data_IF_595709179539
#
_entry.id   IF_595709179539
#
_cell.length_a   1.000
_cell.length_b   1.000
_cell.length_c   1.000
_cell.angle_alpha   90.00
_cell.angle_beta   90.00
_cell.angle_gamma   90.00
#
_symmetry.space_group_name_H-M   'P 1'
#
loop_
_entity.id
_entity.type
_entity.pdbx_description
1 polymer ?
#
# COMPACT_ATOMS: atom_id res chain seq x y z
N UNK A 1 5.77 9.25 -14.56
CA UNK A 1 6.72 8.91 -13.63
C UNK A 1 5.65 7.57 -13.34
N UNK A 2 7.01 6.20 -12.92
CA UNK A 2 5.90 5.24 -12.69
C UNK A 2 6.01 5.22 -10.90
N UNK A 3 4.72 5.05 -10.13
CA UNK A 3 4.84 4.94 -8.98
C UNK A 3 3.98 3.29 -8.14
N UNK A 4 4.27 2.90 -7.13
CA UNK A 4 3.46 1.92 -6.85
C UNK A 4 3.14 2.31 -5.60
N UNK A 5 2.12 2.07 -5.18
CA UNK A 5 1.08 1.99 -4.24
C UNK A 5 1.21 1.15 -3.04
N UNK A 6 1.47 1.87 -1.64
CA UNK A 6 1.42 0.49 -0.41
C UNK A 6 0.41 1.12 0.60
N UNK A 7 -0.59 0.72 1.08
CA UNK A 7 -1.59 0.88 1.60
C UNK A 7 -1.42 -0.60 2.98
N UNK A 8 -1.85 0.61 4.52
CA UNK A 8 -1.88 -0.31 5.31
C UNK A 8 -2.65 -0.04 6.42
N UNK A 9 -3.01 -0.87 7.53
CA UNK A 9 -3.96 -0.68 8.64
C UNK A 9 -3.43 -1.50 9.59
N UNK A 10 -2.99 -0.99 11.00
CA UNK A 10 -2.76 -1.91 12.18
C UNK A 10 -3.84 -2.73 12.53
N UNK A 11 -5.27 -2.27 12.34
CA UNK A 11 -5.62 -3.29 12.80
C UNK A 11 -7.30 -2.92 11.82
N UNK A 12 -8.08 -4.36 11.88
CA UNK A 12 -9.54 -3.63 10.78
C UNK A 12 -10.08 -3.37 11.84
N UNK A 13 -11.17 -2.37 11.52
CA UNK A 13 -12.21 -1.66 12.96
C UNK A 13 -13.16 -0.73 11.92
N UNK A 14 -14.37 -1.11 11.88
CA UNK A 14 -15.28 -0.40 11.66
C UNK A 14 -15.17 1.61 11.12
N UNK A 15 -14.64 2.31 12.31
CA UNK A 15 -14.53 3.16 12.75
C UNK A 15 -13.25 4.01 12.16
N UNK A 16 -12.17 3.20 11.40
CA UNK A 16 -10.97 3.91 11.31
C UNK A 16 -11.17 3.44 9.38
N UNK A 17 -9.99 4.44 9.21
CA UNK A 17 -9.66 4.13 7.46
C UNK A 17 -9.25 2.65 7.17
N UNK A 18 -10.15 2.66 5.97
CA UNK A 18 -9.49 1.21 5.71
C UNK A 18 -8.48 1.27 4.63
N UNK A 19 -8.30 -0.32 4.05
CA UNK A 19 -6.69 -0.04 3.21
C UNK A 19 -7.61 0.57 1.84
N UNK A 20 -8.99 0.46 1.60
CA UNK A 20 -9.50 0.63 0.44
C UNK A 20 -9.44 2.18 0.01
N UNK A 21 -9.70 2.69 1.13
CA UNK A 21 -10.26 4.30 1.90
C UNK A 21 -8.73 4.74 1.01
N UNK A 22 -7.46 4.48 2.07
CA UNK A 22 -6.19 4.71 1.53
C UNK A 22 -5.92 4.44 -0.16
N UNK A 23 -5.70 3.12 -0.59
CA UNK A 23 -5.78 3.32 -1.99
C UNK A 23 -7.05 4.32 -2.89
N UNK A 24 -8.21 4.60 -2.91
CA UNK A 24 -8.55 5.54 -3.77
C UNK A 24 -7.97 6.86 -3.02
N UNK A 25 -7.12 7.00 -2.16
CA UNK A 25 -6.52 8.70 -2.04
C UNK A 25 -5.65 8.65 -2.62
N UNK A 26 -4.66 8.00 -2.61
CA UNK A 26 -3.43 7.51 -3.22
C UNK A 26 -3.50 7.78 -5.03
N UNK A 27 -4.80 6.79 -5.33
CA UNK A 27 -4.85 6.62 -7.05
C UNK A 27 -5.30 8.23 -7.08
N UNK A 28 -6.04 9.01 -6.55
CA UNK A 28 -6.43 10.67 -6.48
C UNK A 28 -5.20 11.34 -6.61
N UNK A 29 -4.03 11.02 -5.64
CA UNK A 29 -2.97 11.65 -5.77
C UNK A 29 -1.70 11.34 -7.12
N UNK A 30 -2.04 9.80 -7.56
CA UNK A 30 -1.17 9.86 -8.13
C UNK A 30 -1.83 10.37 -9.72
N UNK A 31 -3.05 10.52 -10.04
CA UNK A 31 -3.39 10.95 -10.92
C UNK A 31 -3.21 12.78 -11.01
N UNK A 32 -3.34 13.37 -10.25
CA UNK A 32 -3.03 14.77 -9.84
C UNK A 32 -1.42 15.11 -10.14
N UNK A 33 -0.48 14.09 -9.59
CA UNK A 33 0.58 14.47 -9.69
C UNK A 33 1.58 13.74 -11.37
N UNK A 34 0.40 13.31 -12.15
CA UNK A 34 0.92 12.30 -13.59
C UNK A 34 1.74 11.40 -13.72
N UNK A 35 1.43 10.48 -12.82
CA UNK A 35 2.16 9.11 -11.73
C UNK A 35 1.73 7.92 -12.42
N UNK A 36 1.88 7.75 -13.30
CA UNK A 36 1.47 6.29 -13.69
C UNK A 36 1.55 4.77 -12.72
N UNK A 37 0.49 4.35 -12.11
CA UNK A 37 0.27 3.71 -11.50
C UNK A 37 0.71 1.98 -11.65
N UNK A 38 2.03 1.50 -11.44
CA UNK A 38 2.36 0.50 -11.45
C UNK A 38 1.82 -1.15 -10.42
N UNK A 39 1.62 -0.77 -9.64
CA UNK A 39 1.85 -1.82 -8.48
C UNK A 39 0.68 -1.23 -7.47
N UNK A 40 -0.06 -2.25 -6.64
CA UNK A 40 -0.67 -1.56 -5.47
C UNK A 40 0.11 -3.09 -4.59
N UNK A 41 0.04 -2.60 -2.96
CA UNK A 41 0.73 -3.77 -2.23
C UNK A 41 -0.06 -3.34 -0.57
N UNK A 42 -0.69 -4.18 -0.34
CA UNK A 42 -1.86 -4.50 1.09
C UNK A 42 -1.41 -4.84 1.92
N UNK A 43 -1.70 -4.30 3.08
CA UNK A 43 -1.63 -5.49 4.54
C UNK A 43 -2.15 -4.68 5.29
N UNK A 44 -3.69 -5.32 5.33
CA UNK A 44 -4.81 -5.33 6.50
C UNK A 44 -4.99 -5.98 7.39
N UNK A 45 -5.01 -5.14 8.56
CA UNK A 45 -5.06 -5.72 9.72
C UNK A 45 -3.74 -5.77 10.48
N UNK A 46 -2.96 -5.19 9.67
CA UNK A 46 -1.13 -6.21 10.37
C UNK A 46 -0.42 -4.52 10.81
N UNK A 47 -0.10 -4.35 12.23
CA UNK A 47 0.21 -3.79 12.76
C UNK A 47 1.88 -4.10 12.40
N UNK A 48 2.42 -2.92 11.88
CA UNK A 48 4.03 -2.11 12.00
C UNK A 48 4.34 -2.45 12.94
N UNK A 49 4.37 -2.86 14.28
CA UNK A 49 5.19 -2.77 15.53
C UNK A 49 5.15 -4.40 15.94
N UNK A 50 4.29 -5.39 15.64
CA UNK A 50 3.96 -6.95 16.23
C UNK A 50 4.91 -7.72 16.02
N UNK A 51 5.86 -7.20 14.98
CA UNK A 51 6.90 -8.56 14.29
C UNK A 51 6.57 -9.21 13.41
N UNK A 52 4.96 -9.32 13.05
CA UNK A 52 4.03 -9.74 11.84
C UNK A 52 4.33 -9.66 10.79
N UNK A 53 4.71 -10.64 9.77
CA UNK A 53 5.00 -10.65 8.39
C UNK A 53 4.28 -9.50 7.75
N UNK A 54 4.68 -8.39 7.13
CA UNK A 54 3.69 -7.88 6.19
C UNK A 54 4.13 -8.61 4.49
N UNK A 55 2.83 -9.41 4.15
CA UNK A 55 3.63 -9.67 2.78
C UNK A 55 3.19 -8.87 1.56
N UNK A 56 2.29 -8.02 2.09
CA UNK A 56 2.42 -6.80 0.80
C UNK A 56 3.79 -5.78 0.74
N UNK A 57 3.98 -5.61 2.07
CA UNK A 57 5.74 -4.92 2.17
C UNK A 57 6.68 -5.80 1.56
N UNK A 58 6.93 -7.34 2.15
CA UNK A 58 7.56 -7.37 1.21
C UNK A 58 7.39 -8.03 -0.01
N UNK A 59 6.39 -7.97 -0.44
CA UNK A 59 6.19 -7.93 -2.31
C UNK A 59 7.06 -7.00 -2.91
N UNK A 60 6.37 -5.97 -2.25
CA UNK A 60 6.89 -4.32 -3.07
C UNK A 60 8.58 -4.30 -2.61
N UNK A 61 8.97 -5.08 -1.58
CA UNK A 61 10.60 -4.66 -1.54
C UNK A 61 10.98 -5.84 -2.64
N UNK A 62 10.32 -6.80 -2.86
CA UNK A 62 10.98 -7.95 -3.72
C UNK A 62 10.91 -7.45 -5.01
N UNK A 63 9.21 -6.49 -5.26
CA UNK A 63 9.08 -6.15 -6.86
C UNK A 63 10.37 -5.21 -7.28
N UNK A 64 10.89 -4.14 -6.25
CA UNK A 64 11.99 -3.14 -5.92
C UNK A 64 13.01 -3.65 -6.43
N UNK A 65 13.32 -4.98 -5.94
CA UNK A 65 14.88 -5.41 -6.20
C UNK A 65 14.89 -5.97 -7.57
N UNK A 66 13.53 -6.35 -7.95
CA UNK A 66 13.13 -7.05 -9.25
C UNK A 66 13.50 -5.98 -10.44
N UNK A 67 13.38 -4.81 -10.06
CA UNK A 67 12.93 -3.81 -10.54
C UNK A 67 11.50 -4.07 -11.99
N UNK A 68 10.69 -4.46 -11.58
CA UNK A 68 9.17 -4.73 -12.11
C UNK A 68 8.34 -3.54 -11.60
#
# INVERSE_FOLDING_TARGET
MRAALYTRISETKDDHDSVATQETNLRALADREGYEVIGLYMDDGISAYSGKPRPGWLRLKDDLKARR
#
